data_IF_523765076881
#
_entry.id   IF_523765076881
#
_cell.length_a   1.000
_cell.length_b   1.000
_cell.length_c   1.000
_cell.angle_alpha   90.00
_cell.angle_beta   90.00
_cell.angle_gamma   90.00
#
_symmetry.space_group_name_H-M   'P 1'
#
loop_
_entity.id
_entity.type
_entity.pdbx_description
1 polymer ?
#
# COMPACT_ATOMS: atom_id res chain seq x y z
N UNK A 1 -11.67 -28.71 -5.16
CA UNK A 1 -12.68 -27.10 -5.18
C UNK A 1 -13.26 -26.71 -6.41
N UNK A 2 -13.98 -25.66 -6.78
CA UNK A 2 -14.51 -25.14 -7.50
C UNK A 2 -14.20 -23.38 -7.30
N UNK A 3 -13.09 -23.20 -7.77
CA UNK A 3 -12.33 -21.73 -7.43
C UNK A 3 -11.76 -21.43 -8.43
N UNK A 4 -12.07 -20.08 -9.12
CA UNK A 4 -11.72 -19.71 -10.47
C UNK A 4 -10.03 -19.19 -9.17
N UNK A 5 -8.56 -19.51 -10.31
CA UNK A 5 -7.27 -19.28 -9.74
C UNK A 5 -6.98 -18.42 -10.42
N UNK A 6 -6.31 -17.59 -10.54
CA UNK A 6 -4.86 -17.19 -11.11
C UNK A 6 -3.73 -16.12 -10.60
N UNK A 7 -3.02 -15.55 -11.06
CA UNK A 7 -1.82 -14.78 -10.63
C UNK A 7 -1.65 -13.50 -11.61
N UNK A 8 -1.22 -12.49 -10.47
CA UNK A 8 -1.20 -11.14 -10.91
C UNK A 8 0.51 -10.88 -11.11
N UNK A 9 0.94 -9.84 -11.76
CA UNK A 9 2.33 -9.93 -10.95
C UNK A 9 2.46 -8.24 -11.98
N UNK A 10 2.73 -7.28 -11.61
CA UNK A 10 2.94 -6.19 -10.90
C UNK A 10 3.99 -5.37 -10.28
N UNK A 11 5.39 -5.68 -9.87
CA UNK A 11 6.10 -5.61 -8.57
C UNK A 11 5.19 -5.85 -7.47
N UNK A 12 5.39 -4.75 -6.56
CA UNK A 12 4.71 -4.24 -5.12
C UNK A 12 3.58 -3.75 -5.30
N UNK A 13 2.99 -3.35 -6.66
CA UNK A 13 1.42 -3.23 -6.44
C UNK A 13 0.54 -3.79 -6.88
N UNK A 14 0.92 -5.11 -7.43
CA UNK A 14 0.19 -6.48 -8.06
C UNK A 14 -1.26 -6.56 -7.09
N UNK A 15 -1.22 -6.29 -5.98
CA UNK A 15 -2.24 -6.76 -4.82
C UNK A 15 -3.36 -6.28 -4.96
N UNK A 16 -2.47 -4.51 -5.25
CA UNK A 16 -3.54 -3.45 -5.11
C UNK A 16 -4.55 -3.74 -6.45
N UNK A 17 -4.11 -4.08 -7.52
CA UNK A 17 -4.96 -3.79 -8.72
C UNK A 17 -5.76 -5.41 -8.60
N UNK A 18 -4.90 -6.73 -8.05
CA UNK A 18 -6.48 -7.55 -7.83
C UNK A 18 -7.29 -7.14 -6.94
N UNK A 19 -7.02 -6.36 -5.83
CA UNK A 19 -8.02 -6.07 -4.82
C UNK A 19 -9.11 -5.39 -5.85
N UNK A 20 -9.10 -4.17 -6.58
CA UNK A 20 -9.94 -3.45 -7.47
C UNK A 20 -10.46 -4.28 -8.19
N UNK A 21 -10.08 -5.32 -9.10
CA UNK A 21 -10.83 -6.13 -10.03
C UNK A 21 -11.44 -7.14 -9.05
N UNK A 22 -11.22 -7.38 -7.52
CA UNK A 22 -12.06 -7.95 -7.09
C UNK A 22 -13.42 -7.45 -6.62
N UNK A 23 -13.43 -6.32 -6.02
CA UNK A 23 -14.33 -5.41 -6.15
C UNK A 23 -15.31 -4.88 -6.94
N UNK A 24 -15.07 -4.76 -8.43
CA UNK A 24 -15.64 -5.08 -9.53
C UNK A 24 -16.61 -6.39 -9.92
N UNK A 25 -15.75 -7.71 -9.73
CA UNK A 25 -16.71 -8.55 -10.24
C UNK A 25 -16.97 -8.65 -8.90
N UNK A 26 -17.38 -8.52 -7.88
CA UNK A 26 -18.44 -8.46 -6.51
C UNK A 26 -19.43 -7.49 -7.07
N UNK A 27 -19.45 -6.21 -7.23
CA UNK A 27 -20.30 -5.96 -7.82
C UNK A 27 -21.00 -6.31 -8.96
N UNK A 28 -21.05 -7.44 -8.85
CA UNK A 28 -22.51 -8.14 -10.05
C UNK A 28 -22.64 -9.80 -9.55
N UNK A 29 -21.90 -9.81 -8.44
CA UNK A 29 -21.98 -11.09 -7.67
C UNK A 29 -21.98 -10.97 -6.18
N UNK A 30 -23.13 -10.11 -5.69
CA UNK A 30 -22.97 -9.60 -4.16
C UNK A 30 -22.56 -10.75 -3.20
N UNK A 31 -22.97 -12.04 -3.58
CA UNK A 31 -22.96 -13.05 -2.79
C UNK A 31 -21.75 -13.75 -2.77
N UNK A 32 -20.60 -13.76 -3.47
CA UNK A 32 -19.68 -14.56 -3.69
C UNK A 32 -18.55 -13.71 -2.67
N UNK A 33 -17.41 -14.10 -2.57
CA UNK A 33 -16.49 -13.90 -2.20
C UNK A 33 -15.26 -14.13 -2.68
N UNK A 34 -13.84 -13.31 -2.75
CA UNK A 34 -12.76 -13.19 -3.61
C UNK A 34 -11.68 -13.36 -2.68
N UNK A 35 -10.76 -14.05 -2.25
CA UNK A 35 -9.40 -14.04 -2.01
C UNK A 35 -8.38 -13.71 -2.05
N UNK A 36 -7.96 -12.72 -2.14
CA UNK A 36 -6.56 -12.16 -2.33
C UNK A 36 -5.79 -12.35 -1.56
N UNK A 37 -4.22 -13.09 -1.71
CA UNK A 37 -3.35 -13.38 -1.41
C UNK A 37 -2.23 -12.90 -1.96
N UNK A 38 -1.34 -11.86 -0.95
CA UNK A 38 -0.37 -11.45 -1.37
C UNK A 38 0.67 -12.40 -0.71
N UNK A 39 1.89 -12.51 -1.30
CA UNK A 39 2.41 -13.63 -0.77
C UNK A 39 4.19 -13.59 -1.43
N UNK A 40 5.15 -13.20 -0.98
CA UNK A 40 6.54 -13.31 -1.52
C UNK A 40 7.46 -13.27 -0.43
N UNK A 41 9.12 -13.39 -0.81
CA UNK A 41 10.36 -13.53 -0.63
C UNK A 41 11.11 -12.71 -1.21
N UNK A 42 11.40 -11.42 -0.40
CA UNK A 42 12.17 -10.77 -0.77
C UNK A 42 13.70 -11.27 -0.94
N UNK A 43 14.27 -11.06 -1.66
CA UNK A 43 16.07 -11.84 -1.59
C UNK A 43 16.87 -10.42 -2.50
N UNK A 44 17.69 -10.16 -2.08
CA UNK A 44 18.65 -9.56 -2.93
C UNK A 44 20.49 -9.97 -2.68
N UNK A 45 20.85 -10.86 -2.64
CA UNK A 45 22.29 -11.19 -2.53
C UNK A 45 22.65 -10.49 -1.12
N UNK A 46 23.81 -11.51 -0.80
CA UNK A 46 24.76 -10.98 0.47
C UNK A 46 25.74 -10.01 0.08
N UNK A 47 25.62 -8.96 0.98
CA UNK A 47 26.87 -7.64 1.08
C UNK A 47 25.85 -6.37 0.09
N UNK A 48 24.63 -6.79 -0.26
CA UNK A 48 24.12 -6.16 -1.31
C UNK A 48 23.16 -4.65 -0.30
N UNK A 49 23.49 -3.49 -0.87
CA UNK A 49 22.64 -2.41 0.15
C UNK A 49 21.58 -2.98 0.42
N UNK A 50 20.30 -3.93 -0.18
CA UNK A 50 19.06 -3.90 -0.13
C UNK A 50 18.91 -5.11 0.78
N UNK A 51 19.84 -6.10 1.21
CA UNK A 51 19.93 -7.20 2.37
C UNK A 51 19.06 -7.22 3.63
N UNK A 52 19.70 -5.57 4.14
CA UNK A 52 18.85 -5.31 5.20
C UNK A 52 17.47 -5.04 5.75
N UNK A 53 16.98 -5.22 4.02
CA UNK A 53 15.09 -4.69 4.01
C UNK A 53 14.77 -6.08 3.70
N UNK A 54 15.47 -7.38 3.37
CA UNK A 54 14.78 -8.26 2.81
C UNK A 54 13.54 -8.85 4.05
N UNK A 55 12.59 -9.09 3.43
CA UNK A 55 11.64 -9.96 4.61
C UNK A 55 10.78 -11.13 3.31
N UNK A 56 9.96 -12.22 4.34
CA UNK A 56 9.02 -12.76 3.86
C UNK A 56 7.71 -12.75 4.34
N UNK A 57 6.90 -13.31 3.59
CA UNK A 57 5.75 -13.04 4.29
C UNK A 57 4.42 -13.37 3.64
N UNK A 58 3.42 -13.69 3.93
CA UNK A 58 2.19 -13.33 3.38
C UNK A 58 1.05 -12.76 3.85
N UNK A 59 0.39 -12.00 3.15
CA UNK A 59 -1.41 -11.28 4.06
C UNK A 59 -2.72 -11.67 2.62
N UNK A 60 -3.46 -12.73 3.77
CA UNK A 60 -4.41 -12.73 3.09
C UNK A 60 -6.02 -11.84 2.97
N UNK A 61 -6.35 -11.02 1.67
CA UNK A 61 -7.73 -10.54 2.07
C UNK A 61 -8.90 -11.03 1.51
N UNK A 62 -9.95 -11.41 2.69
CA UNK A 62 -10.96 -11.53 2.10
C UNK A 62 -11.89 -10.38 1.70
N UNK A 63 -12.28 -10.40 0.20
CA UNK A 63 -13.35 -9.28 -0.54
C UNK A 63 -14.34 -10.01 -0.46
N UNK A 64 -15.27 -8.82 0.09
CA UNK A 64 -16.69 -9.35 -0.03
C UNK A 64 -17.70 -7.99 -0.37
N UNK A 65 -18.69 -8.11 -0.54
CA UNK A 65 -19.86 -6.90 -0.95
C UNK A 65 -20.12 -6.26 0.04
N UNK A 66 -20.43 -6.96 1.34
CA UNK A 66 -20.46 -6.17 2.83
C UNK A 66 -19.13 -6.78 3.49
N UNK A 67 -18.22 -5.78 3.79
CA UNK A 67 -17.10 -5.95 4.43
C UNK A 67 -16.98 -5.76 5.88
N UNK A 68 -16.43 -6.21 6.87
CA UNK A 68 -16.49 -6.04 8.09
C UNK A 68 -15.45 -5.36 8.95
N UNK A 69 -14.20 -5.04 8.06
CA UNK A 69 -13.66 -3.99 8.26
C UNK A 69 -13.12 -3.14 7.99
N UNK A 70 -13.19 -3.05 6.47
CA UNK A 70 -12.82 -1.90 5.64
C UNK A 70 -13.77 -1.44 4.80
N UNK A 71 -14.41 -0.91 4.00
CA UNK A 71 -15.18 -0.23 3.09
C UNK A 71 -14.53 0.26 2.11
N UNK A 72 -13.87 -0.05 1.31
CA UNK A 72 -13.29 0.15 0.04
C UNK A 72 -14.09 1.59 -0.44
N UNK A 73 -13.27 2.17 -0.82
CA UNK A 73 -14.33 4.01 -1.44
C UNK A 73 -14.08 3.58 -2.95
N UNK A 74 -14.72 4.52 -4.21
CA UNK A 74 -14.78 4.29 -5.29
C UNK A 74 -14.20 5.17 -5.79
N UNK A 75 -12.92 5.79 -5.27
CA UNK A 75 -11.63 7.06 -5.38
C UNK A 75 -10.69 7.13 -5.77
N UNK A 76 -9.87 5.51 -6.56
CA UNK A 76 -8.54 5.13 -6.72
C UNK A 76 -8.60 5.97 -7.90
N UNK A 77 -6.88 6.73 -7.43
CA UNK A 77 -6.30 7.08 -8.66
C UNK A 77 -4.47 6.90 -8.96
N UNK A 78 -4.43 6.65 -10.09
CA UNK A 78 -2.93 5.22 -10.27
C UNK A 78 -2.37 6.69 -10.97
N UNK A 79 -1.19 6.35 -10.94
CA UNK A 79 0.03 7.28 -11.66
C UNK A 79 1.10 6.23 -12.16
N UNK A 80 1.47 6.27 -13.27
CA UNK A 80 2.23 5.14 -14.65
C UNK A 80 2.63 6.05 -15.03
N UNK A 81 4.40 5.52 -14.79
CA UNK A 81 5.53 6.26 -15.48
C UNK A 81 6.57 4.80 -15.94
N UNK A 82 7.17 4.90 -17.18
CA UNK A 82 8.67 4.00 -17.43
C UNK A 82 9.72 4.62 -16.69
N UNK A 83 9.36 3.67 -15.34
CA UNK A 83 10.95 3.69 -14.70
C UNK A 83 11.32 2.55 -14.21
N UNK A 84 12.88 2.19 -14.82
CA UNK A 84 13.92 1.12 -14.38
C UNK A 84 14.48 1.50 -12.92
N UNK A 85 13.42 1.69 -12.12
CA UNK A 85 14.60 1.75 -10.59
C UNK A 85 14.78 0.41 -9.65
N UNK A 86 14.33 -0.30 -9.86
CA UNK A 86 14.34 -1.91 -9.72
C UNK A 86 13.72 -2.72 -10.83
N UNK A 87 14.60 -3.86 -10.57
CA UNK A 87 14.17 -5.09 -11.96
C UNK A 87 15.09 -5.82 -11.82
N UNK A 88 14.69 -7.01 -12.45
CA UNK A 88 15.61 -8.35 -12.37
C UNK A 88 16.16 -8.34 -13.82
N UNK A 89 17.16 -8.56 -14.59
CA UNK A 89 17.82 -8.62 -15.53
C UNK A 89 17.29 -9.81 -16.22
N UNK A 90 17.04 -10.62 -17.13
CA UNK A 90 17.33 -12.13 -17.68
C UNK A 90 19.05 -12.58 -17.09
N UNK A 91 18.84 -13.89 -16.52
CA UNK A 91 20.41 -14.49 -16.37
C UNK A 91 20.57 -13.84 -15.13
N UNK A 92 19.83 -13.21 -14.69
CA UNK A 92 20.48 -12.88 -13.20
C UNK A 92 19.44 -13.39 -12.10
N UNK A 93 20.82 -13.85 -10.98
CA UNK A 93 19.88 -14.31 -9.68
C UNK A 93 18.75 -13.52 -8.75
N UNK A 94 19.69 -12.10 -8.61
CA UNK A 94 19.10 -10.99 -7.98
C UNK A 94 18.65 -9.77 -8.96
N UNK A 95 17.76 -8.97 -8.25
CA UNK A 95 17.03 -7.61 -8.91
C UNK A 95 18.65 -6.75 -8.54
N UNK A 96 18.24 -5.91 -9.43
CA UNK A 96 19.20 -4.55 -9.42
C UNK A 96 18.30 -3.48 -8.98
N UNK A 97 18.77 -2.27 -8.16
CA UNK A 97 17.89 -1.30 -7.71
C UNK A 97 18.69 -0.11 -7.66
N UNK A 98 18.40 1.09 -8.71
CA UNK A 98 18.97 2.32 -8.77
C UNK A 98 18.43 2.57 -7.43
N UNK A 99 18.91 3.09 -6.60
CA UNK A 99 18.31 3.35 -5.19
C UNK A 99 17.83 4.94 -4.76
N UNK A 100 18.93 5.88 -5.84
CA UNK A 100 18.69 7.45 -6.03
C UNK A 100 16.86 7.30 -6.87
N UNK A 101 17.02 6.90 -7.96
CA UNK A 101 16.42 6.82 -8.45
C UNK A 101 14.65 6.13 -8.04
N UNK A 102 14.86 5.40 -7.51
CA UNK A 102 13.75 4.66 -6.49
C UNK A 102 13.10 5.24 -5.55
N UNK A 103 13.67 6.18 -5.07
CA UNK A 103 13.17 6.83 -4.20
C UNK A 103 12.66 8.20 -5.23
N UNK A 104 12.79 8.55 -5.28
CA UNK A 104 12.69 9.62 -6.46
C UNK A 104 11.20 8.96 -7.02
N UNK A 105 11.31 8.42 -7.65
CA UNK A 105 10.20 7.59 -8.32
C UNK A 105 8.81 7.28 -7.54
N UNK A 106 9.01 6.59 -6.72
CA UNK A 106 8.25 6.48 -5.29
C UNK A 106 8.11 7.99 -4.85
N UNK A 107 8.32 8.70 -4.20
CA UNK A 107 8.12 10.32 -3.82
C UNK A 107 6.84 11.17 -5.10
N UNK A 108 7.58 11.20 -6.24
CA UNK A 108 6.94 11.72 -7.25
C UNK A 108 5.54 10.83 -7.54
N UNK A 109 5.27 9.50 -7.90
CA UNK A 109 4.25 8.90 -8.00
C UNK A 109 3.44 8.72 -7.05
N UNK A 110 3.33 9.12 -5.27
CA UNK A 110 2.55 9.47 -4.69
C UNK A 110 2.15 10.83 -4.73
N UNK A 111 3.21 11.92 -4.59
CA UNK A 111 2.71 13.50 -5.21
C UNK A 111 1.34 13.14 -6.32
N UNK A 112 2.16 12.31 -7.79
CA UNK A 112 1.39 12.65 -8.70
C UNK A 112 -0.23 12.39 -8.04
N UNK A 113 -0.40 10.86 -7.55
CA UNK A 113 -1.36 9.86 -7.54
C UNK A 113 -2.26 10.90 -6.09
N UNK A 114 -1.55 11.39 -4.78
CA UNK A 114 -2.53 12.34 -4.66
C UNK A 114 -2.89 13.58 -4.44
N UNK A 115 -2.13 14.70 -5.50
CA UNK A 115 -2.44 15.46 -6.23
C UNK A 115 -3.76 15.53 -6.91
N UNK A 116 -3.57 14.54 -7.46
CA UNK A 116 -4.83 14.23 -8.83
C UNK A 116 -5.78 13.56 -7.79
N UNK A 117 -5.91 12.51 -6.77
CA UNK A 117 -6.61 11.98 -5.64
C UNK A 117 -7.69 13.69 -5.03
N UNK A 118 -6.60 14.35 -4.51
CA UNK A 118 -7.35 15.64 -3.55
C UNK A 118 -8.16 16.54 -4.59
N UNK A 119 -7.53 16.73 -5.56
CA UNK A 119 -8.35 17.04 -6.22
C UNK A 119 -9.64 16.47 -7.12
N UNK A 120 -9.98 15.62 -7.37
CA UNK A 120 -11.08 14.78 -7.97
C UNK A 120 -11.87 14.95 -7.17
N UNK A 121 -11.60 14.09 -5.31
CA UNK A 121 -12.84 14.25 -4.81
C UNK A 121 -12.86 14.70 -3.58
N UNK A 122 -12.44 16.27 -3.53
CA UNK A 122 -11.87 17.75 -2.96
C UNK A 122 -11.46 16.97 -1.51
N UNK A 123 -10.41 16.99 -1.38
CA UNK A 123 -10.09 16.07 -0.27
C UNK A 123 -8.78 16.57 0.21
N UNK A 124 -8.49 16.73 1.50
CA UNK A 124 -7.41 17.27 2.51
C UNK A 124 -6.59 16.17 3.33
N UNK A 125 -5.33 16.28 3.59
CA UNK A 125 -5.06 15.45 4.70
C UNK A 125 -5.90 15.43 6.40
N UNK A 126 -6.65 16.49 6.48
CA UNK A 126 -7.56 16.26 7.43
C UNK A 126 -8.66 15.37 7.19
N UNK A 127 -8.78 14.99 6.18
CA UNK A 127 -9.84 13.74 6.28
C UNK A 127 -9.52 12.50 6.59
N UNK A 128 -8.34 12.74 6.96
CA UNK A 128 -7.68 11.07 6.92
C UNK A 128 -7.33 10.53 7.91
N UNK A 129 -7.70 10.11 9.14
CA UNK A 129 -7.26 9.33 9.91
C UNK A 129 -5.77 8.74 10.32
N UNK A 130 -5.72 8.25 9.68
CA UNK A 130 -4.18 7.95 8.98
C UNK A 130 -3.95 7.26 7.07
N UNK A 131 -2.30 7.30 7.14
CA UNK A 131 -2.27 6.88 5.79
C UNK A 131 -1.46 5.79 5.68
N UNK A 132 -1.83 4.27 5.20
CA UNK A 132 -0.94 3.25 5.31
C UNK A 132 0.19 3.27 3.78
N UNK A 133 1.15 3.05 3.18
CA UNK A 133 1.94 3.28 2.62
C UNK A 133 2.83 1.83 2.46
N UNK A 134 2.98 1.40 0.99
CA UNK A 134 3.70 0.65 0.77
C UNK A 134 5.21 0.77 1.43
N UNK A 135 5.69 -0.37 1.86
CA UNK A 135 6.95 -0.56 2.94
C UNK A 135 8.09 -1.27 2.50
N UNK A 136 8.94 -0.75 1.34
CA UNK A 136 9.95 -1.19 1.48
C UNK A 136 11.09 -1.12 2.35
N UNK A 137 10.96 -0.10 2.72
CA UNK A 137 11.79 -0.04 4.05
C UNK A 137 10.96 1.12 4.96
N UNK A 138 10.91 0.88 6.33
CA UNK A 138 10.23 2.15 7.30
C UNK A 138 10.40 3.63 7.19
N UNK A 139 11.38 3.78 6.46
CA UNK A 139 11.73 4.87 6.63
C UNK A 139 10.86 5.97 5.28
N UNK A 140 10.54 4.87 4.00
CA UNK A 140 10.29 5.50 2.98
C UNK A 140 8.96 5.95 2.40
N UNK A 141 7.95 5.31 3.22
CA UNK A 141 6.76 6.03 3.41
C UNK A 141 6.63 7.13 4.27
N UNK A 142 7.34 6.88 5.11
CA UNK A 142 8.14 8.80 5.73
C UNK A 142 8.32 9.55 5.13
N UNK A 143 9.09 9.73 4.06
CA UNK A 143 9.16 10.71 3.16
C UNK A 143 8.94 11.02 2.17
N UNK A 144 7.55 10.15 1.92
CA UNK A 144 6.69 10.42 1.21
C UNK A 144 5.54 11.11 1.90
N UNK A 145 5.23 10.88 3.28
CA UNK A 145 4.24 11.73 3.87
C UNK A 145 4.81 13.20 4.07
N UNK A 146 6.63 13.15 4.38
CA UNK A 146 6.92 14.43 4.64
C UNK A 146 6.69 15.39 3.15
N UNK A 147 6.98 15.00 2.37
CA UNK A 147 7.14 15.60 0.87
C UNK A 147 5.26 16.31 0.67
N UNK A 148 4.86 16.05 0.92
CA UNK A 148 3.34 16.70 1.95
C UNK A 148 2.72 17.09 2.37
N UNK A 149 3.08 16.74 3.92
CA UNK A 149 2.39 16.95 5.20
C UNK A 149 2.30 18.80 5.71
N UNK A 150 3.72 19.62 5.17
CA UNK A 150 3.76 21.12 5.73
C UNK A 150 2.02 21.67 5.47
N UNK A 151 1.32 20.98 4.20
CA UNK A 151 0.57 21.64 3.50
C UNK A 151 -0.66 21.16 4.56
N UNK A 152 -0.76 20.78 5.79
CA UNK A 152 -1.73 20.42 6.55
C UNK A 152 -1.26 21.30 7.86
N UNK A 153 -2.54 21.61 8.52
CA UNK A 153 -2.50 22.09 10.13
C UNK A 153 -1.52 21.45 10.95
N UNK A 154 -0.93 22.18 12.17
CA UNK A 154 0.01 21.24 13.07
C UNK A 154 -1.05 20.30 13.99
N UNK A 155 -2.45 19.94 13.97
CA UNK A 155 -2.91 18.58 14.63
C UNK A 155 -3.17 17.50 13.45
N UNK A 156 -2.93 17.87 11.95
CA UNK A 156 -3.43 17.04 11.31
C UNK A 156 -1.48 16.11 10.83
N UNK A 157 -0.69 17.37 10.95
CA UNK A 157 0.15 16.49 11.32
C UNK A 157 0.66 15.62 12.13
N UNK A 158 0.46 16.19 13.07
CA UNK A 158 1.12 15.54 13.99
C UNK A 158 0.30 14.20 14.22
N UNK A 159 -1.15 14.30 14.10
CA UNK A 159 -1.63 12.70 14.22
C UNK A 159 -1.24 11.61 12.79
N UNK A 160 -0.83 12.35 11.51
CA UNK A 160 -0.69 11.80 10.50
C UNK A 160 0.82 11.11 11.00
N UNK A 161 1.76 11.85 11.67
CA UNK A 161 2.80 11.21 12.23
C UNK A 161 2.65 10.10 12.69
N UNK A 162 2.54 10.18 14.18
CA UNK A 162 2.04 9.29 14.84
C UNK A 162 1.69 8.47 14.30
N UNK A 163 0.35 8.13 13.87
CA UNK A 163 -0.24 7.35 12.91
C UNK A 163 0.59 6.60 12.21
N UNK A 164 1.45 6.84 11.55
CA UNK A 164 2.26 6.43 10.57
C UNK A 164 3.46 5.08 11.07
N UNK A 165 3.83 5.67 12.94
CA UNK A 165 4.71 5.06 13.53
C UNK A 165 4.06 3.42 13.50
N UNK A 166 2.91 3.83 13.92
CA UNK A 166 1.65 2.37 14.27
C UNK A 166 1.94 1.54 13.51
N UNK A 167 1.65 2.66 11.70
CA UNK A 167 1.40 1.57 10.73
C UNK A 167 2.78 0.47 10.09
N UNK A 168 3.70 1.25 10.61
CA UNK A 168 5.38 0.51 10.03
C UNK A 168 5.56 0.01 11.09
N UNK A 169 4.82 -0.68 12.66
CA UNK A 169 5.61 -0.95 13.49
C UNK A 169 5.54 -2.53 13.17
N UNK A 170 4.62 -3.48 12.40
CA UNK A 170 4.99 -4.70 12.06
C UNK A 170 6.08 -4.86 11.02
N UNK A 171 6.23 -3.97 10.37
CA UNK A 171 7.20 -3.90 8.75
C UNK A 171 8.54 -3.46 9.35
N UNK A 172 8.51 -3.03 10.84
CA UNK A 172 9.94 -3.08 11.33
C UNK A 172 10.35 -4.54 11.61
N UNK A 173 9.44 -5.62 11.69
CA UNK A 173 10.13 -6.75 12.26
C UNK A 173 10.35 -7.85 11.25
N UNK A 174 9.58 -7.87 9.88
CA UNK A 174 9.00 -8.63 8.87
C UNK A 174 9.84 -8.18 7.71
N UNK A 175 10.34 -6.74 7.50
CA UNK A 175 11.20 -6.37 6.57
C UNK A 175 10.22 -6.49 5.04
N UNK A 176 10.69 -6.13 3.49
CA UNK A 176 10.34 -5.87 2.73
C UNK A 176 9.34 -7.58 1.95
N UNK A 177 8.05 -7.52 1.95
CA UNK A 177 7.22 -8.42 1.87
C UNK A 177 6.22 -8.16 0.03
N UNK A 178 7.08 -7.20 -0.29
CA UNK A 178 6.66 -6.65 -1.44
C UNK A 178 5.19 -5.86 -1.58
N UNK A 179 4.16 -6.59 -2.49
CA UNK A 179 2.82 -5.83 -2.52
C UNK A 179 2.64 -6.66 -1.22
N UNK A 180 2.51 -7.33 -0.34
CA UNK A 180 1.99 -7.95 1.02
C UNK A 180 2.49 -6.44 1.78
N UNK A 181 3.50 -5.46 2.07
CA UNK A 181 3.93 -4.73 2.63
C UNK A 181 2.66 -3.50 2.77
N UNK A 182 2.12 -3.08 2.28
CA UNK A 182 1.18 -2.12 2.22
C UNK A 182 0.30 -2.69 3.48
N UNK A 183 0.11 -4.15 3.02
CA UNK A 183 -1.60 -4.55 3.78
C UNK A 183 -1.37 -4.90 5.30
N UNK A 184 0.28 -5.04 5.27
CA UNK A 184 1.13 -5.81 6.54
C UNK A 184 1.38 -3.74 7.76
N UNK A 185 0.83 -3.04 6.68
CA UNK A 185 0.72 -1.75 6.96
C UNK A 185 -0.66 -1.49 7.59
N UNK A 186 -1.51 -2.08 7.30
CA UNK A 186 -2.71 -1.57 7.24
C UNK A 186 -3.22 -2.18 8.38
N UNK A 187 -2.56 -3.69 8.56
CA UNK A 187 -2.85 -4.38 9.67
C UNK A 187 -1.84 -4.13 10.79
N UNK A 188 -0.71 -3.80 11.05
CA UNK A 188 -0.50 -3.23 12.21
C UNK A 188 -1.03 -1.72 12.57
N UNK A 189 -1.46 -1.02 11.89
CA UNK A 189 -2.11 0.06 12.24
C UNK A 189 -3.71 -0.15 13.03
N UNK A 190 -4.52 -1.59 12.59
CA UNK A 190 -5.83 -1.32 12.88
C UNK A 190 -5.48 -2.35 14.16
N UNK A 191 -4.40 -2.85 14.47
CA UNK A 191 -3.74 -3.77 16.17
C UNK A 191 -3.15 -2.76 16.95
N UNK A 192 -2.65 -1.82 16.43
CA UNK A 192 -1.97 -1.01 17.57
C UNK A 192 -2.48 0.28 17.76
N UNK A 193 -3.43 0.72 17.05
CA UNK A 193 -4.28 2.30 16.94
C UNK A 193 -5.20 1.70 17.74
N UNK A 194 -5.85 2.70 18.08
CA UNK A 194 -7.35 3.22 18.65
C UNK A 194 -8.12 3.76 17.71
N UNK A 195 -8.68 3.07 16.59
CA UNK A 195 -9.55 3.17 15.53
C UNK A 195 -10.85 3.21 15.84
N UNK A 196 -11.85 4.06 14.91
CA UNK A 196 -12.90 4.09 15.50
C UNK A 196 -13.71 3.71 13.71
N UNK A 197 -14.81 3.48 13.95
CA UNK A 197 -15.80 3.33 12.56
C UNK A 197 -16.24 4.64 12.30
N UNK A 198 -16.53 4.83 11.04
CA UNK A 198 -16.69 5.67 10.16
C UNK A 198 -15.17 6.53 9.44
N UNK A 199 -14.26 6.30 10.49
CA UNK A 199 -12.64 6.99 10.26
C UNK A 199 -12.25 6.63 8.75
N UNK A 200 -11.61 7.24 8.12
CA UNK A 200 -10.82 7.07 6.70
C UNK A 200 -9.78 6.80 6.51
N UNK A 201 -8.80 5.82 6.52
CA UNK A 201 -7.96 5.70 6.00
C UNK A 201 -7.14 5.64 4.40
N UNK A 202 -6.12 6.34 4.24
CA UNK A 202 -5.89 6.52 2.69
C UNK A 202 -4.49 5.42 2.79
N UNK A 203 -4.80 4.19 1.57
CA UNK A 203 -3.92 4.13 1.24
C UNK A 203 -2.81 4.33 -0.04
N UNK A 204 -1.59 4.05 0.21
CA UNK A 204 -0.79 4.04 -1.02
C UNK A 204 -0.08 3.03 -1.35
N UNK A 205 -0.17 2.53 -2.30
CA UNK A 205 0.49 1.33 -3.18
C UNK A 205 1.37 2.11 -4.51
N UNK A 206 2.68 1.04 -4.36
CA UNK A 206 3.81 1.17 -5.43
C UNK A 206 4.44 0.11 -5.52
N UNK A 207 4.49 0.22 -7.18
CA UNK A 207 5.20 -0.94 -7.61
C UNK A 207 6.38 0.02 -8.93
N UNK A 208 7.33 -0.90 -8.83
CA UNK A 208 8.41 -0.64 -9.75
C UNK A 208 8.65 -0.76 -10.96
N UNK A 209 8.76 0.09 -12.17
CA UNK A 209 8.57 0.22 -13.06
C UNK A 209 7.42 0.69 -14.23
N UNK A 210 7.21 1.81 -13.43
CA UNK A 210 6.42 1.91 -12.02
C UNK A 210 5.04 2.31 -12.16
N UNK A 211 4.55 1.70 -11.48
CA UNK A 211 2.95 2.65 -10.90
C UNK A 211 2.49 2.70 -9.39
N UNK A 212 2.28 3.97 -9.12
CA UNK A 212 1.83 4.22 -7.80
C UNK A 212 -0.09 4.41 -8.17
N UNK A 213 -0.85 3.80 -6.89
CA UNK A 213 -2.17 4.29 -6.88
C UNK A 213 -2.60 4.95 -5.32
N UNK A 214 -3.20 5.61 -5.20
CA UNK A 214 -3.68 6.19 -4.19
C UNK A 214 -5.32 5.90 -3.90
N UNK A 215 -5.37 5.46 -3.19
CA UNK A 215 -7.11 5.20 -2.53
C UNK A 215 -7.27 4.89 -1.47
N UNK A 216 -8.68 5.12 -1.00
CA UNK A 216 -9.49 4.97 0.65
C UNK A 216 -10.04 3.84 1.07
N UNK A 217 -10.39 3.62 2.46
CA UNK A 217 -11.17 3.47 2.82
C UNK A 217 -11.84 3.15 4.33
N UNK A 218 -13.35 3.43 4.19
CA UNK A 218 -13.80 3.99 5.58
C UNK A 218 -14.19 2.08 6.49
N UNK A 219 -13.47 2.68 7.65
CA UNK A 219 -13.56 1.64 8.85
C UNK A 219 -15.32 1.26 8.61
N UNK A 220 -15.36 0.13 9.21
CA UNK A 220 -16.89 -0.16 9.54
C UNK A 220 -17.05 0.00 10.94
N UNK A 221 -18.34 0.01 11.26
CA UNK A 221 -18.45 0.09 12.92
C UNK A 221 -18.60 -1.40 13.51
N UNK A 222 -17.53 -1.18 14.64
CA UNK A 222 -17.17 -2.67 15.49
C UNK A 222 -16.61 -3.44 14.41
N UNK A 223 -15.60 -3.15 13.39
CA UNK A 223 -14.17 -3.52 13.50
C UNK A 223 -13.22 -4.65 13.69
N UNK A 224 -12.99 -4.09 15.14
CA UNK A 224 -12.46 -4.82 15.96
C UNK A 224 -13.71 -5.58 16.86
#
# INVERSE_FOLDING_TARGET
>A
PFARCFEMKEACYAATPAIQLAKDYLAQRPNEKVLVIASDTARYGIHSGGEPTQGAGAVAMMISHNPSILKLNDDAVAYTEDVYDFWRPTGHQYPLVAGALSKDAYIKSFQESWNEYARRHNKTLADFASLCFHVPFTKMGQKALDSIINHADETTQDRLNSSYQDAVDYNRYVGNIYTGSLYLSLISLLETRDLKGGQTIGLFSYGSGSVGEFFSGTLVDGFK
#
